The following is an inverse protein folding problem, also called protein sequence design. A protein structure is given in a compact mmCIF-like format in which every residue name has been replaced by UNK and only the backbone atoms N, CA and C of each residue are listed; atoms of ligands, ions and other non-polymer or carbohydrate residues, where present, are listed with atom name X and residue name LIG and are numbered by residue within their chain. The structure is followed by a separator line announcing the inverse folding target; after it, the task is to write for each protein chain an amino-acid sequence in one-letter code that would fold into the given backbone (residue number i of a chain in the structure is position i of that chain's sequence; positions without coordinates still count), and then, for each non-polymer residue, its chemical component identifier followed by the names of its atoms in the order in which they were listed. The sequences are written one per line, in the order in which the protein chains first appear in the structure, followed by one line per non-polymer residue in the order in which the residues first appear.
data_IF_743624420080
#
_entry.id   IF_743624420080
#
_cell.length_a   1.000
_cell.length_b   1.000
_cell.length_c   1.000
_cell.angle_alpha   90.00
_cell.angle_beta   90.00
_cell.angle_gamma   90.00
#
_symmetry.space_group_name_H-M   'P 1'
#
loop_
_entity.id
_entity.type
_entity.pdbx_description
1 polymer ?
#
# COMPACT_ATOMS: atom_id res chain seq x y z
N UNK A 1 -34.79 4.20 -14.97
CA UNK A 1 -33.56 3.91 -14.68
C UNK A 1 -33.22 3.96 -13.36
N UNK A 2 -32.60 2.30 -12.84
CA UNK A 2 -32.20 2.43 -11.24
C UNK A 2 -30.94 2.74 -11.23
N UNK A 3 -30.36 3.56 -10.78
CA UNK A 3 -29.22 4.06 -10.42
C UNK A 3 -28.56 2.65 -9.77
N UNK A 4 -26.89 2.70 -10.14
CA UNK A 4 -26.69 1.35 -9.16
C UNK A 4 -24.81 1.67 -8.92
N UNK A 5 -24.08 1.21 -7.87
CA UNK A 5 -23.18 1.67 -7.66
C UNK A 5 -22.33 1.29 -8.49
N UNK A 6 -21.22 2.01 -8.75
CA UNK A 6 -20.17 1.54 -9.61
C UNK A 6 -19.70 0.32 -9.39
N UNK A 7 -19.28 -0.57 -10.87
CA UNK A 7 -18.21 -1.86 -10.74
C UNK A 7 -17.25 -2.29 -9.53
N UNK A 8 -17.00 -2.80 -9.04
CA UNK A 8 -15.81 -2.81 -8.17
C UNK A 8 -15.71 -1.74 -6.97
N UNK A 9 -16.69 -1.18 -6.85
CA UNK A 9 -17.08 -0.13 -5.11
C UNK A 9 -18.47 -0.64 -4.67
N UNK A 10 -18.31 -0.68 -3.41
CA UNK A 10 -18.92 -1.28 -2.88
C UNK A 10 -19.49 -0.21 -1.17
N UNK A 11 -20.82 -0.05 -1.03
CA UNK A 11 -21.09 0.38 0.30
C UNK A 11 -20.89 -0.68 1.25
N UNK A 12 -20.40 -0.30 2.34
CA UNK A 12 -20.81 -0.53 4.08
C UNK A 12 -21.79 -0.41 4.71
N UNK A 13 -22.18 -1.33 4.21
CA UNK A 13 -23.53 -1.03 5.16
C UNK A 13 -23.53 -0.91 6.76
N UNK A 14 -24.69 -0.70 7.58
CA UNK A 14 -24.51 -0.77 9.03
C UNK A 14 -24.01 -1.75 9.79
N UNK A 15 -24.89 -3.21 9.17
CA UNK A 15 -24.42 -4.39 9.55
C UNK A 15 -22.90 -4.75 9.61
N UNK A 16 -22.17 -4.16 8.35
CA UNK A 16 -20.74 -4.64 8.14
C UNK A 16 -20.04 -3.27 8.97
N UNK A 17 -20.20 -2.08 9.42
CA UNK A 17 -19.31 -0.94 9.99
C UNK A 17 -19.04 -1.74 11.33
N UNK A 18 -19.65 -1.98 12.07
CA UNK A 18 -19.62 -2.70 13.26
C UNK A 18 -17.81 -3.33 13.28
N UNK A 19 -17.88 -3.84 12.17
CA UNK A 19 -16.68 -5.24 12.36
C UNK A 19 -15.50 -4.32 11.57
N UNK A 20 -15.90 -3.00 10.37
CA UNK A 20 -14.42 -2.46 10.45
C UNK A 20 -13.73 -1.26 11.46
N UNK A 21 -14.68 -0.68 12.60
CA UNK A 21 -14.49 -0.27 13.45
C UNK A 21 -13.50 -0.86 14.51
N UNK A 22 -14.25 -1.98 14.26
CA UNK A 22 -13.66 -2.84 15.08
C UNK A 22 -11.96 -3.09 14.59
N UNK A 23 -11.93 -3.49 13.75
CA UNK A 23 -10.51 -3.88 13.23
C UNK A 23 -9.63 -2.60 13.44
N UNK A 24 -10.23 -1.53 12.82
CA UNK A 24 -9.49 0.36 13.28
C UNK A 24 -9.29 0.23 14.56
N UNK A 25 -10.08 0.11 15.55
CA UNK A 25 -9.88 0.60 16.80
C UNK A 25 -8.60 -0.77 17.00
N UNK A 26 -8.49 -2.21 16.68
CA UNK A 26 -7.36 -2.44 16.85
C UNK A 26 -6.06 -2.32 16.46
N UNK A 27 -6.30 -1.81 15.27
CA UNK A 27 -5.11 -0.83 14.73
C UNK A 27 -4.50 0.02 15.37
N UNK A 28 -5.49 1.09 15.63
CA UNK A 28 -5.22 2.15 16.53
C UNK A 28 -4.37 1.44 17.80
N UNK A 29 -4.86 0.98 18.36
CA UNK A 29 -4.34 0.34 19.62
C UNK A 29 -2.99 -0.57 19.80
N UNK A 30 -2.74 -1.25 18.73
CA UNK A 30 -1.48 -1.81 18.28
C UNK A 30 -0.71 -0.63 18.17
N UNK A 31 -0.65 0.16 16.89
CA UNK A 31 0.11 1.08 16.67
C UNK A 31 0.56 1.92 17.76
N UNK A 32 -0.41 2.54 18.22
CA UNK A 32 0.33 3.69 18.93
C UNK A 32 0.92 2.70 20.62
N UNK A 33 0.64 1.71 20.55
CA UNK A 33 1.77 1.20 21.75
C UNK A 33 3.02 1.31 21.35
N UNK A 34 3.38 1.11 19.69
CA UNK A 34 4.36 0.90 18.79
C UNK A 34 5.09 2.38 18.61
N UNK A 35 4.68 3.58 19.48
CA UNK A 35 5.01 4.71 19.37
C UNK A 35 4.66 5.40 17.61
N UNK A 36 3.82 4.74 16.85
CA UNK A 36 3.43 5.28 15.54
C UNK A 36 1.83 6.23 16.13
N UNK A 37 1.94 7.15 15.31
CA UNK A 37 0.95 7.94 15.29
C UNK A 37 0.14 8.42 14.27
N UNK A 38 -1.07 8.63 14.01
CA UNK A 38 -2.02 8.67 13.15
C UNK A 38 -1.93 9.81 12.35
N UNK A 39 -1.88 9.16 10.70
CA UNK A 39 -1.59 10.61 9.80
C UNK A 39 -2.62 10.42 8.89
N UNK A 40 -3.78 11.66 8.52
CA UNK A 40 -4.51 11.05 7.19
C UNK A 40 -4.38 12.20 5.97
N UNK A 41 -4.42 11.69 5.01
CA UNK A 41 -3.63 11.40 3.76
C UNK A 41 -4.50 12.41 3.10
N UNK A 42 -4.66 13.38 1.89
CA UNK A 42 -5.62 13.71 0.92
C UNK A 42 -5.87 12.43 -0.06
N UNK A 43 -7.21 12.36 -0.29
CA UNK A 43 -7.63 11.11 -1.37
C UNK A 43 -7.31 11.12 -2.95
N UNK A 44 -6.95 12.14 -2.79
CA UNK A 44 -5.99 12.84 -4.34
C UNK A 44 -4.94 13.61 -3.94
N UNK A 45 -3.98 13.18 -4.89
CA UNK A 45 -3.27 14.56 -5.17
C UNK A 45 -2.78 14.65 -6.66
N UNK A 46 -1.58 15.45 -7.28
CA UNK A 46 -1.01 15.39 -8.24
C UNK A 46 -0.22 14.45 -8.52
N UNK A 47 -0.99 13.97 -9.54
CA UNK A 47 -0.69 12.83 -10.78
C UNK A 47 1.13 12.59 -10.48
N UNK A 48 1.66 13.44 -10.61
CA UNK A 48 3.54 13.30 -10.52
C UNK A 48 4.10 12.98 -9.42
N UNK A 49 3.37 12.68 -8.61
CA UNK A 49 3.25 11.99 -7.08
C UNK A 49 3.56 10.63 -7.54
N UNK A 50 2.46 9.97 -7.47
CA UNK A 50 2.35 8.62 -8.13
C UNK A 50 3.77 8.37 -9.22
N UNK A 51 3.57 8.60 -10.04
CA UNK A 51 4.68 8.42 -11.13
C UNK A 51 6.35 8.22 -10.58
N UNK A 52 6.57 9.17 -9.87
CA UNK A 52 7.70 9.70 -9.48
C UNK A 52 7.97 8.23 -7.88
N UNK A 53 7.10 8.15 -7.30
CA UNK A 53 7.23 7.23 -5.94
C UNK A 53 7.02 5.87 -6.27
N UNK A 54 5.97 5.66 -7.72
CA UNK A 54 6.10 4.22 -7.64
C UNK A 54 6.27 3.28 -8.77
N UNK A 55 7.30 4.49 -9.59
CA UNK A 55 8.05 4.11 -10.57
C UNK A 55 7.17 4.05 -11.53
N UNK A 56 7.81 4.82 -13.01
CA UNK A 56 6.88 5.13 -14.61
C UNK A 56 6.54 3.91 -14.95
N UNK A 57 7.45 2.51 -14.83
CA UNK A 57 6.98 1.50 -15.74
C UNK A 57 6.37 0.65 -14.64
N UNK A 58 5.80 0.98 -13.82
CA UNK A 58 4.48 -0.29 -13.24
C UNK A 58 3.09 0.16 -13.20
N UNK A 59 2.68 -1.52 -13.57
CA UNK A 59 1.12 -1.66 -13.73
C UNK A 59 0.42 -0.76 -13.55
N UNK A 60 0.35 -0.07 -12.02
CA UNK A 60 -0.08 0.30 -11.36
C UNK A 60 0.05 1.69 -11.92
N UNK A 61 0.89 2.17 -12.46
CA UNK A 61 1.39 3.84 -12.87
C UNK A 61 0.83 3.84 -14.63
N UNK A 62 1.21 3.14 -15.08
CA UNK A 62 0.62 2.66 -16.34
C UNK A 62 -1.17 2.68 -16.67
N UNK A 63 -1.78 1.92 -15.92
CA UNK A 63 -2.88 0.84 -16.12
C UNK A 63 -3.65 1.35 -14.93
N UNK A 64 -2.98 1.44 -13.79
CA UNK A 64 -4.14 1.37 -12.68
C UNK A 64 -4.55 2.51 -11.96
N UNK A 65 -4.17 3.89 -12.25
CA UNK A 65 -4.04 5.00 -11.77
C UNK A 65 -5.48 5.86 -12.52
N UNK A 66 -6.87 6.20 -11.46
CA UNK A 66 -7.80 6.95 -11.72
C UNK A 66 -7.14 8.61 -11.63
N UNK A 67 -6.80 8.86 -12.88
CA UNK A 67 -6.09 9.92 -13.11
C UNK A 67 -7.47 11.12 -14.07
N UNK A 68 -7.44 12.43 -13.63
CA UNK A 68 -8.55 13.36 -13.87
C UNK A 68 -7.87 14.69 -14.08
N UNK A 69 -8.13 15.32 -15.06
CA UNK A 69 -8.01 16.92 -14.91
C UNK A 69 -8.71 17.67 -13.81
N UNK A 70 -8.45 18.40 -13.29
CA UNK A 70 -9.00 19.41 -12.58
C UNK A 70 -9.61 20.64 -13.17
N UNK A 71 -10.56 21.29 -13.03
CA UNK A 71 -10.92 22.82 -13.36
C UNK A 71 -9.64 23.88 -14.24
N UNK A 72 -8.28 23.89 -13.22
CA UNK A 72 -7.05 24.56 -13.32
C UNK A 72 -6.34 23.84 -14.45
N UNK A 73 -6.33 22.57 -15.03
CA UNK A 73 -5.99 21.90 -15.88
C UNK A 73 -4.97 21.20 -15.19
N UNK A 74 -4.99 21.12 -14.08
CA UNK A 74 -4.00 20.49 -13.49
C UNK A 74 -4.07 18.43 -13.19
N UNK A 75 -3.34 17.98 -13.80
CA UNK A 75 -3.38 16.40 -13.09
C UNK A 75 -3.28 16.06 -12.16
N UNK A 76 -4.62 15.18 -11.66
CA UNK A 76 -4.97 14.70 -10.41
C UNK A 76 -5.06 13.10 -10.55
N UNK A 77 -4.94 12.47 -9.40
CA UNK A 77 -4.70 10.95 -9.48
C UNK A 77 -5.25 10.42 -7.95
N UNK A 78 -6.87 10.09 -7.71
CA UNK A 78 -7.25 9.13 -6.81
C UNK A 78 -5.96 8.13 -6.17
N UNK A 79 -5.77 8.47 -5.00
CA UNK A 79 -4.55 7.43 -4.46
C UNK A 79 -4.44 6.12 -4.47
N UNK A 80 -3.42 5.25 -5.30
CA UNK A 80 -3.42 4.18 -5.19
C UNK A 80 -3.06 3.32 -4.36
N UNK A 81 -2.54 4.12 -3.26
CA UNK A 81 -1.54 3.70 -1.77
C UNK A 81 -1.51 4.81 -1.27
N UNK A 82 -0.25 4.80 -0.23
CA UNK A 82 -0.44 5.58 1.37
C UNK A 82 0.93 5.98 1.16
N UNK A 83 2.16 5.39 0.93
CA UNK A 83 3.18 5.60 0.80
C UNK A 83 3.83 6.85 0.52
N UNK A 84 4.02 7.49 -1.03
CA UNK A 84 3.92 8.45 -1.32
C UNK A 84 3.52 9.68 -0.40
N UNK A 85 1.88 9.69 -0.58
CA UNK A 85 1.33 10.91 0.27
C UNK A 85 2.50 10.88 1.42
N UNK A 86 2.40 9.74 2.40
CA UNK A 86 3.10 10.07 3.82
C UNK A 86 4.86 10.88 3.44
N UNK A 87 5.42 10.30 1.97
CA UNK A 87 6.66 10.92 2.19
C UNK A 87 6.03 12.32 1.21
N UNK A 88 5.39 12.47 0.72
CA UNK A 88 5.10 14.14 0.27
C UNK A 88 5.02 14.78 1.46
N UNK A 89 3.72 14.17 2.59
CA UNK A 89 3.47 15.20 3.73
C UNK A 89 5.27 15.35 4.89
N UNK A 90 5.76 14.31 4.68
CA UNK A 90 7.08 14.29 5.64
C UNK A 90 8.19 15.24 5.09
N UNK A 91 8.03 15.59 3.90
CA UNK A 91 8.91 16.66 3.39
C UNK A 91 8.50 18.14 3.22
N UNK A 92 7.42 17.81 2.88
CA UNK A 92 6.54 18.86 2.67
C UNK A 92 6.21 20.25 4.78
N UNK A 93 6.18 19.28 5.07
CA UNK A 93 6.05 19.96 6.33
C UNK A 93 7.23 19.91 7.23
N UNK A 94 8.53 19.09 6.66
CA UNK A 94 9.79 19.51 6.82
C UNK A 94 9.87 19.00 8.60
N UNK A 95 8.48 17.60 8.57
CA UNK A 95 8.99 16.80 9.61
C UNK A 95 10.85 16.24 10.19
N UNK A 96 10.78 15.94 8.85
CA UNK A 96 12.54 15.17 9.33
C UNK A 96 13.42 15.91 10.21
N UNK A 97 13.22 17.49 10.52
CA UNK A 97 13.87 18.35 11.22
C UNK A 97 13.27 17.93 12.93
N UNK A 98 12.25 17.30 13.39
CA UNK A 98 12.23 17.09 14.92
C UNK A 98 12.50 16.03 15.22
N UNK A 99 12.49 14.98 14.62
CA UNK A 99 12.80 13.82 15.49
C UNK A 99 13.92 12.75 14.72
N UNK A 100 14.74 12.04 15.22
CA UNK A 100 15.42 10.99 14.12
C UNK A 100 14.98 10.04 13.76
N UNK A 101 13.81 10.03 14.12
CA UNK A 101 12.76 8.61 13.87
C UNK A 101 11.22 8.52 13.46
N UNK A 102 10.89 8.75 12.89
CA UNK A 102 9.10 9.66 12.38
C UNK A 102 8.48 7.97 11.95
N UNK A 103 7.24 7.61 12.94
CA UNK A 103 6.68 6.07 12.96
C UNK A 103 4.73 6.61 12.90
N UNK A 104 4.64 6.62 11.19
CA UNK A 104 3.03 7.30 10.98
C UNK A 104 2.41 5.81 10.69
N UNK A 105 1.06 5.80 11.04
CA UNK A 105 0.19 5.16 10.17
C UNK A 105 -1.12 5.60 9.64
N UNK A 106 -1.80 5.57 8.48
CA UNK A 106 -2.54 5.86 7.90
C UNK A 106 -3.83 4.36 7.79
N UNK A 107 -5.18 4.92 7.61
CA UNK A 107 -6.33 4.22 7.35
C UNK A 107 -6.91 4.57 6.68
N UNK A 108 -7.31 4.58 5.16
CA UNK A 108 -8.52 4.77 4.42
C UNK A 108 -8.76 4.28 2.90
N UNK A 109 -9.93 4.50 2.21
CA UNK A 109 -9.71 4.07 0.79
C UNK A 109 -8.68 4.11 0.07
N UNK A 110 -8.25 3.30 -1.29
CA UNK A 110 -7.85 3.19 -2.00
C UNK A 110 -7.90 2.56 -3.23
N UNK A 111 -7.83 3.01 -4.06
CA UNK A 111 -7.99 3.30 -5.42
C UNK A 111 -7.35 2.58 -7.03
N UNK A 112 -7.75 1.61 -7.35
CA UNK A 112 -7.61 1.11 -8.47
C UNK A 112 -8.11 0.99 -9.48
N UNK A 113 -7.70 1.13 -10.69
CA UNK A 113 -8.75 0.54 -11.75
C UNK A 113 -8.07 -1.18 -12.00
N UNK A 114 -8.29 -2.00 -11.31
CA UNK A 114 -8.11 -3.02 -11.52
C UNK A 114 -9.57 -4.11 -12.17
N UNK A 115 -8.92 -4.94 -12.64
CA UNK A 115 -10.20 -5.86 -13.31
C UNK A 115 -11.15 -6.36 -12.01
N UNK A 116 -12.46 -6.15 -11.53
CA UNK A 116 -12.95 -6.74 -10.52
C UNK A 116 -12.84 -8.23 -10.50
N UNK A 117 -12.60 -8.87 -9.59
CA UNK A 117 -12.80 -10.22 -9.21
C UNK A 117 -12.83 -10.10 -7.60
N UNK A 118 -12.81 -11.59 -7.41
CA UNK A 118 -13.22 -11.83 -5.68
C UNK A 118 -11.95 -11.48 -4.66
N UNK A 119 -12.16 -10.72 -3.96
CA UNK A 119 -10.89 -10.04 -3.51
C UNK A 119 -10.43 -8.47 -3.55
N UNK A 120 -10.73 -8.18 -4.95
CA UNK A 120 -9.84 -7.14 -5.70
C UNK A 120 -11.27 -6.18 -5.93
N UNK A 121 -11.11 -4.95 -5.90
CA UNK A 121 -11.68 -3.80 -5.66
C UNK A 121 -11.50 -2.65 -5.94
N UNK A 122 -12.08 -1.85 -7.17
CA UNK A 122 -11.53 -0.39 -7.77
C UNK A 122 -11.36 0.36 -6.85
N UNK A 123 -12.05 0.40 -5.25
CA UNK A 123 -12.12 0.92 -4.46
C UNK A 123 -11.88 0.20 -3.07
N UNK A 124 -10.94 -0.25 -2.06
CA UNK A 124 -10.37 -0.38 -1.11
C UNK A 124 -9.54 -0.35 -0.38
N UNK A 125 -10.06 -0.80 0.91
CA UNK A 125 -9.09 -0.27 1.69
C UNK A 125 -8.14 -0.60 2.66
N UNK A 126 -6.64 -0.01 2.80
CA UNK A 126 -5.38 0.16 3.08
C UNK A 126 -5.18 0.49 4.84
N UNK A 127 -5.03 -0.64 5.64
CA UNK A 127 -3.67 -0.22 6.92
C UNK A 127 -2.84 0.25 6.54
N UNK A 128 -1.48 1.37 6.93
CA UNK A 128 -0.72 1.12 6.34
C UNK A 128 0.27 1.77 7.60
N UNK A 129 1.63 1.27 8.01
CA UNK A 129 2.41 2.01 8.54
C UNK A 129 3.74 2.44 7.88
N UNK A 130 4.48 3.68 8.21
CA UNK A 130 5.99 4.32 7.62
C UNK A 130 6.67 4.28 8.76
N UNK A 131 7.78 4.05 8.82
CA UNK A 131 8.99 4.31 9.33
C UNK A 131 10.46 5.04 9.03
N UNK A 132 10.46 6.44 9.22
CA UNK A 132 11.73 7.02 8.38
C UNK A 132 12.72 7.75 9.22
N UNK A 133 13.96 7.96 8.55
CA UNK A 133 14.50 8.52 9.29
C UNK A 133 16.06 7.71 10.33
N UNK A 134 15.80 6.47 9.78
CA UNK A 134 16.96 5.97 10.54
C UNK A 134 17.46 4.60 9.42
N UNK A 135 18.23 3.84 9.37
CA UNK A 135 18.79 3.21 8.62
C UNK A 135 18.82 1.83 9.53
N UNK A 136 18.63 1.43 10.98
CA UNK A 136 18.95 0.49 11.96
C UNK A 136 17.47 -0.38 11.94
N UNK A 137 17.96 -1.70 11.18
CA UNK A 137 17.35 -2.83 10.73
C UNK A 137 16.01 -2.92 11.66
N UNK A 138 16.72 -3.05 13.33
CA UNK A 138 15.67 -2.90 14.85
C UNK A 138 14.20 -2.34 14.31
N UNK A 139 14.01 -1.27 13.16
CA UNK A 139 13.09 -0.75 12.87
C UNK A 139 12.05 -1.73 11.68
N UNK A 140 12.79 -2.46 10.81
CA UNK A 140 11.93 -3.28 10.14
C UNK A 140 11.53 -4.33 10.72
N UNK A 141 12.49 -5.17 11.53
CA UNK A 141 11.93 -6.04 13.07
C UNK A 141 10.66 -5.86 13.79
N UNK A 142 10.76 -4.43 14.02
CA UNK A 142 9.84 -3.89 15.24
C UNK A 142 8.64 -4.08 14.47
N UNK A 143 8.33 -3.20 12.78
CA UNK A 143 7.29 -3.39 12.25
C UNK A 143 6.47 -4.66 11.37
N UNK A 144 7.75 -5.88 11.85
CA UNK A 144 7.19 -7.10 11.51
C UNK A 144 6.51 -7.57 12.76
N UNK A 145 7.01 -7.40 13.89
CA UNK A 145 6.85 -7.67 15.21
C UNK A 145 4.97 -7.56 15.35
N UNK A 146 5.40 -5.99 15.03
CA UNK A 146 4.00 -5.45 15.55
C UNK A 146 2.73 -5.72 14.14
N UNK A 147 3.41 -5.90 13.38
CA UNK A 147 2.21 -7.00 12.29
C UNK A 147 1.92 -8.22 13.04
N UNK A 148 2.45 -8.75 13.88
CA UNK A 148 2.19 -10.14 14.54
C UNK A 148 1.44 -9.81 15.45
N UNK A 149 1.52 -8.53 16.42
CA UNK A 149 1.10 -8.59 17.21
C UNK A 149 -0.59 -8.23 17.01
N UNK A 150 -0.83 -7.24 15.53
CA UNK A 150 -1.86 -6.69 14.97
C UNK A 150 -2.74 -8.07 14.36
N UNK A 151 -2.24 -9.20 13.72
CA UNK A 151 -2.92 -9.80 13.53
C UNK A 151 -3.29 -11.21 14.69
N UNK A 152 -2.53 -10.87 15.96
CA UNK A 152 -3.08 -11.86 16.79
C UNK A 152 -3.91 -11.43 17.93
N UNK A 153 -4.39 -10.04 18.15
CA UNK A 153 -4.97 -9.11 18.42
C UNK A 153 -6.21 -9.03 17.79
N UNK A 154 -6.44 -9.81 16.59
CA UNK A 154 -7.75 -10.10 15.63
C UNK A 154 -7.84 -11.04 15.90
N UNK A 155 -7.23 -12.20 16.20
CA UNK A 155 -7.41 -13.72 16.61
C UNK A 155 -7.29 -14.33 15.13
N UNK A 156 -6.65 -13.79 14.54
CA UNK A 156 -6.29 -14.54 13.14
C UNK A 156 -5.01 -15.81 13.75
N UNK A 157 -5.46 -16.98 12.82
CA UNK A 157 -5.01 -18.33 13.06
C UNK A 157 -4.77 -18.54 11.68
N UNK A 158 -3.04 -19.60 12.09
CA UNK A 158 -2.55 -20.23 10.83
C UNK A 158 -1.87 -18.85 10.13
N UNK A 159 -1.25 -17.81 10.41
CA UNK A 159 -0.31 -16.85 9.60
C UNK A 159 0.79 -17.33 9.60
N UNK A 160 1.84 -17.30 8.86
CA UNK A 160 2.99 -17.41 8.76
C UNK A 160 3.64 -15.99 7.94
N UNK A 161 4.91 -15.55 8.86
CA UNK A 161 5.76 -14.51 7.90
C UNK A 161 6.69 -14.85 7.21
N UNK A 162 6.69 -14.51 6.04
CA UNK A 162 7.82 -14.41 5.10
C UNK A 162 8.12 -13.43 4.60
N UNK A 163 9.78 -13.34 5.05
CA UNK A 163 10.71 -12.67 4.50
C UNK A 163 11.58 -12.48 3.25
N UNK A 164 11.65 -11.65 2.37
CA UNK A 164 12.32 -11.67 1.27
C UNK A 164 13.13 -10.49 0.79
N UNK A 165 14.26 -10.63 -0.04
CA UNK A 165 14.71 -9.12 -0.43
C UNK A 165 14.97 -9.81 -1.42
N UNK A 166 14.47 -8.32 -2.64
CA UNK A 166 14.80 -7.77 -3.67
C UNK A 166 16.55 -7.85 -4.45
N UNK A 167 17.48 -7.65 -3.48
CA UNK A 167 18.40 -7.42 -3.56
C UNK A 167 18.94 -5.79 -3.95
N UNK A 168 20.13 -5.42 -4.00
CA UNK A 168 20.49 -4.09 -4.36
C UNK A 168 21.07 -3.83 -5.87
N UNK A 169 21.04 -2.99 -6.08
CA UNK A 169 21.27 -2.59 -7.73
C UNK A 169 22.60 -3.32 -8.24
N UNK A 170 23.53 -4.07 -7.78
CA UNK A 170 24.53 -4.67 -8.07
C UNK A 170 24.08 -6.06 -8.20
N UNK A 171 23.50 -6.07 -7.10
CA UNK A 171 23.19 -8.08 -7.22
C UNK A 171 21.79 -8.29 -8.03
N UNK A 172 21.03 -7.49 -8.25
CA UNK A 172 20.05 -7.74 -8.86
C UNK A 172 19.79 -8.07 -10.57
N UNK A 173 20.53 -7.14 -10.97
CA UNK A 173 20.92 -8.16 -12.72
C UNK A 173 21.36 -9.22 -12.89
N UNK A 174 22.20 -9.81 -12.04
CA UNK A 174 22.90 -11.02 -12.03
C UNK A 174 21.47 -11.95 -11.65
N UNK A 175 20.79 -11.46 -10.69
CA UNK A 175 19.71 -12.31 -10.26
C UNK A 175 18.91 -12.91 -11.21
N UNK A 176 18.63 -11.51 -11.76
CA UNK A 176 17.21 -11.43 -13.05
C UNK A 176 17.48 -12.33 -14.23
N UNK A 177 18.90 -11.90 -14.90
CA UNK A 177 19.62 -13.16 -15.47
C UNK A 177 19.51 -14.25 -14.96
N UNK A 178 19.13 -15.23 -13.65
CA UNK A 178 19.47 -16.34 -12.93
C UNK A 178 18.19 -17.31 -13.23
N UNK A 179 17.08 -16.00 -12.68
CA UNK A 179 15.86 -15.92 -12.84
C UNK A 179 14.77 -16.19 -14.45
N UNK A 180 15.22 -15.79 -14.57
CA UNK A 180 15.04 -15.63 -16.39
C UNK A 180 15.40 -16.72 -17.08
N UNK A 181 16.66 -17.15 -16.93
CA UNK A 181 16.95 -18.75 -17.68
C UNK A 181 16.86 -20.04 -16.89
N UNK A 182 16.11 -19.67 -15.70
CA UNK A 182 15.54 -20.68 -14.82
C UNK A 182 13.93 -21.11 -15.10
N UNK A 183 13.21 -19.49 -15.72
CA UNK A 183 11.72 -19.66 -16.32
C UNK A 183 11.91 -20.01 -17.56
N UNK A 184 12.81 -19.71 -18.03
CA UNK A 184 12.62 -20.41 -19.62
C UNK A 184 13.07 -21.81 -20.12
N UNK A 185 13.29 -22.26 -19.01
CA UNK A 185 13.23 -24.08 -18.79
C UNK A 185 11.74 -24.74 -18.77
N UNK A 186 11.04 -23.65 -18.00
CA UNK A 186 9.55 -24.50 -17.37
C UNK A 186 8.26 -23.50 -17.78
N UNK A 187 8.37 -22.90 -19.52
CA UNK A 187 7.54 -22.16 -20.41
C UNK A 187 6.51 -23.30 -20.33
N UNK A 188 6.42 -24.29 -20.73
CA UNK A 188 5.14 -25.35 -20.69
C UNK A 188 4.73 -25.71 -20.07
N UNK A 189 4.99 -25.12 -19.05
CA UNK A 189 4.53 -25.68 -17.15
C UNK A 189 3.50 -24.43 -16.79
N UNK A 190 3.89 -23.15 -17.24
CA UNK A 190 2.93 -21.82 -17.08
C UNK A 190 2.05 -21.60 -17.92
N UNK A 191 0.69 -20.96 -17.01
CA UNK A 191 -0.48 -20.41 -17.90
C UNK A 191 -0.37 -19.68 -18.74
N UNK A 192 -1.38 -19.02 -19.65
CA UNK A 192 -1.13 -18.04 -21.36
C UNK A 192 -0.79 -16.78 -20.27
N UNK A 193 -1.08 -16.79 -19.34
CA UNK A 193 -0.65 -15.38 -18.33
C UNK A 193 0.35 -15.30 -18.03
N UNK A 194 1.52 -16.21 -17.63
CA UNK A 194 2.37 -16.25 -17.05
C UNK A 194 3.18 -16.54 -18.32
N UNK A 195 3.00 -16.26 -19.36
CA UNK A 195 3.75 -16.80 -20.59
C UNK A 195 3.88 -15.44 -21.27
#
# INVERSE_FOLDING_TARGET
MRIQAIRGVKDIMPDEIEKWRWVENKANQVFTRYGFKEIRLPIFEKTKLFSRGIGETTDIVEKEMYTFEDRGGEKVTLRPEGTASVVRAFIEHKMYTKQTVQKYYYLGPMFRYERPQAGRFRQFYQIGVEAMGTHNPSIDAEVMVMLMDFFNILKLKKFELQINSLGCNKCRPAYRETLKKSISKHLSDLCENCN
#
